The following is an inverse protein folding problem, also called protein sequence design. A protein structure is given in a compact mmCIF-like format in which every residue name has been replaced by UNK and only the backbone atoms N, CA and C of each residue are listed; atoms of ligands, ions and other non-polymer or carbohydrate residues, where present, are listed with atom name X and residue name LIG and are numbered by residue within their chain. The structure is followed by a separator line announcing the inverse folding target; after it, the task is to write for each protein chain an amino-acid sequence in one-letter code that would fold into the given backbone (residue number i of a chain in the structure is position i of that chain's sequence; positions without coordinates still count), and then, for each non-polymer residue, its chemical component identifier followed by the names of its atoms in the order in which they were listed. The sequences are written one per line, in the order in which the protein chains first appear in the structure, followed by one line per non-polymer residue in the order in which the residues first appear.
data_IF_263495367706
#
_entry.id   IF_263495367706
#
_cell.length_a   1.000
_cell.length_b   1.000
_cell.length_c   1.000
_cell.angle_alpha   90.00
_cell.angle_beta   90.00
_cell.angle_gamma   90.00
#
_symmetry.space_group_name_H-M   'P 1'
#
loop_
_entity.id
_entity.type
_entity.pdbx_description
1 polymer ?
#
# COMPACT_ATOMS: atom_id res chain seq x y z
N UNK A 1 -27.04 -43.44 -134.35
CA UNK A 1 -27.31 -44.36 -133.06
C UNK A 1 -26.09 -43.76 -132.47
N UNK A 2 -26.26 -42.66 -131.65
CA UNK A 2 -27.23 -41.86 -131.61
C UNK A 2 -27.34 -41.09 -130.51
N UNK A 3 -26.55 -40.23 -130.03
CA UNK A 3 -26.51 -39.72 -129.18
C UNK A 3 -27.23 -39.09 -127.68
N UNK A 4 -28.61 -38.95 -128.05
CA UNK A 4 -29.61 -39.12 -126.90
C UNK A 4 -29.12 -40.12 -125.64
N UNK A 5 -28.84 -41.34 -126.14
CA UNK A 5 -28.84 -42.65 -125.04
C UNK A 5 -27.68 -42.71 -124.19
N UNK A 6 -26.92 -41.58 -124.58
CA UNK A 6 -25.42 -41.16 -123.92
C UNK A 6 -25.82 -40.20 -122.69
N UNK A 7 -26.37 -39.29 -123.07
CA UNK A 7 -27.48 -38.13 -122.48
C UNK A 7 -28.28 -38.36 -121.22
N UNK A 8 -28.91 -39.66 -121.80
CA UNK A 8 -29.89 -40.33 -120.58
C UNK A 8 -29.19 -41.09 -119.04
N UNK A 9 -27.90 -42.00 -119.78
CA UNK A 9 -26.97 -42.33 -118.85
C UNK A 9 -26.20 -41.77 -118.00
N UNK A 10 -25.59 -40.57 -118.57
CA UNK A 10 -25.22 -39.54 -117.77
C UNK A 10 -26.28 -38.47 -116.87
N UNK A 11 -27.43 -38.32 -117.41
CA UNK A 11 -28.61 -37.95 -116.32
C UNK A 11 -28.78 -38.76 -115.43
N UNK A 12 -28.77 -40.10 -115.23
CA UNK A 12 -29.01 -40.85 -114.17
C UNK A 12 -27.68 -41.29 -113.50
N UNK A 13 -26.52 -41.16 -113.76
CA UNK A 13 -25.54 -40.78 -113.21
C UNK A 13 -25.11 -40.00 -112.14
N UNK A 14 -25.68 -38.08 -113.28
CA UNK A 14 -25.66 -37.25 -112.46
C UNK A 14 -26.34 -37.64 -111.32
N UNK A 15 -27.87 -37.86 -111.20
CA UNK A 15 -28.30 -38.12 -109.80
C UNK A 15 -28.02 -38.54 -109.05
N UNK A 16 -27.54 -39.95 -109.50
CA UNK A 16 -26.64 -40.82 -108.02
C UNK A 16 -26.28 -39.94 -107.40
N UNK A 17 -24.97 -39.01 -108.32
CA UNK A 17 -23.99 -38.46 -107.72
C UNK A 17 -24.35 -37.66 -106.86
N UNK A 18 -25.44 -36.74 -107.24
CA UNK A 18 -25.93 -35.66 -106.43
C UNK A 18 -27.04 -35.95 -105.25
N UNK A 19 -27.68 -37.43 -105.36
CA UNK A 19 -28.10 -37.82 -104.30
C UNK A 19 -27.22 -39.00 -103.30
N UNK A 20 -25.74 -38.78 -103.52
CA UNK A 20 -24.53 -39.37 -103.23
C UNK A 20 -23.79 -38.33 -102.23
N UNK A 21 -23.88 -37.13 -103.17
CA UNK A 21 -22.89 -35.74 -102.30
C UNK A 21 -24.25 -35.28 -101.46
N UNK A 22 -25.65 -35.24 -101.85
CA UNK A 22 -26.39 -34.83 -100.79
C UNK A 22 -26.20 -35.87 -99.32
N UNK A 23 -26.31 -37.59 -99.25
CA UNK A 23 -25.84 -37.63 -98.31
C UNK A 23 -24.35 -37.89 -97.79
N UNK A 24 -23.66 -37.40 -98.24
CA UNK A 24 -22.60 -36.73 -97.53
C UNK A 24 -22.57 -36.05 -97.09
N UNK A 25 -23.07 -34.38 -97.71
CA UNK A 25 -23.56 -33.37 -97.14
C UNK A 25 -24.45 -33.61 -95.44
N UNK A 26 -25.89 -34.33 -95.62
CA UNK A 26 -25.90 -34.44 -94.45
C UNK A 26 -25.56 -34.97 -93.39
N UNK A 27 -24.61 -36.55 -93.98
CA UNK A 27 -23.95 -37.15 -93.15
C UNK A 27 -22.84 -36.37 -91.81
N UNK A 28 -22.42 -35.24 -93.04
CA UNK A 28 -21.06 -34.20 -92.28
C UNK A 28 -21.96 -33.36 -91.78
N UNK A 29 -23.22 -32.89 -92.24
CA UNK A 29 -23.76 -32.00 -90.97
C UNK A 29 -24.23 -32.69 -89.47
N UNK A 30 -24.84 -33.88 -90.04
CA UNK A 30 -24.91 -34.37 -88.45
C UNK A 30 -23.08 -34.83 -88.19
N UNK A 31 -22.36 -34.91 -88.46
CA UNK A 31 -21.05 -35.25 -87.60
C UNK A 31 -20.78 -33.71 -86.76
N UNK A 32 -20.70 -32.56 -87.45
CA UNK A 32 -20.35 -31.77 -87.35
C UNK A 32 -21.51 -31.10 -86.05
N UNK A 33 -23.01 -31.63 -85.96
CA UNK A 33 -23.77 -31.17 -85.15
C UNK A 33 -23.39 -32.19 -83.86
N UNK A 34 -23.35 -33.00 -83.85
CA UNK A 34 -22.79 -34.52 -82.79
C UNK A 34 -21.57 -33.88 -82.20
N UNK A 35 -20.51 -33.59 -82.93
CA UNK A 35 -19.23 -32.45 -82.64
C UNK A 35 -19.51 -31.65 -81.69
N UNK A 36 -20.28 -30.69 -82.40
CA UNK A 36 -20.53 -29.65 -81.92
C UNK A 36 -21.03 -29.83 -80.36
N UNK A 37 -22.39 -30.43 -80.45
CA UNK A 37 -23.15 -31.11 -79.39
C UNK A 37 -21.97 -31.95 -78.34
N UNK A 38 -21.19 -32.45 -77.88
CA UNK A 38 -19.78 -33.03 -77.77
C UNK A 38 -18.88 -31.88 -76.94
N UNK A 39 -18.93 -30.75 -77.95
CA UNK A 39 -18.23 -29.78 -77.17
C UNK A 39 -18.58 -28.81 -76.13
N UNK A 40 -20.06 -28.94 -76.84
CA UNK A 40 -21.27 -27.54 -75.81
C UNK A 40 -21.11 -29.02 -74.60
N UNK A 41 -21.22 -29.83 -74.78
CA UNK A 41 -21.37 -31.06 -72.62
C UNK A 41 -20.09 -30.95 -72.48
N UNK A 42 -19.16 -31.03 -72.85
CA UNK A 42 -17.47 -31.10 -72.47
C UNK A 42 -17.29 -29.48 -72.09
N UNK A 43 -17.91 -27.96 -72.25
CA UNK A 43 -17.71 -27.11 -72.17
C UNK A 43 -18.73 -26.63 -70.43
N UNK A 44 -19.88 -27.05 -71.18
CA UNK A 44 -20.64 -27.59 -69.77
C UNK A 44 -20.35 -28.39 -68.29
N UNK A 45 -19.31 -29.37 -68.63
CA UNK A 45 -18.72 -30.37 -67.65
C UNK A 45 -17.92 -29.33 -67.13
N UNK A 46 -16.77 -28.69 -67.91
CA UNK A 46 -15.74 -28.20 -67.12
C UNK A 46 -16.53 -26.63 -66.27
N UNK A 47 -17.21 -25.79 -66.80
CA UNK A 47 -17.95 -25.11 -65.64
C UNK A 47 -18.32 -25.50 -65.27
N UNK A 48 -18.95 -26.60 -64.93
CA UNK A 48 -19.82 -27.22 -63.37
C UNK A 48 -18.54 -27.82 -62.72
N UNK A 49 -17.06 -28.08 -63.09
CA UNK A 49 -16.42 -28.35 -62.37
C UNK A 49 -15.64 -27.32 -61.45
N UNK A 50 -15.41 -25.86 -62.37
CA UNK A 50 -14.84 -25.07 -62.01
C UNK A 50 -15.75 -24.22 -61.03
N UNK A 51 -17.37 -24.26 -61.07
CA UNK A 51 -18.38 -23.65 -60.35
C UNK A 51 -17.98 -24.96 -58.96
N UNK A 52 -17.65 -25.64 -58.79
CA UNK A 52 -18.06 -26.93 -57.56
C UNK A 52 -16.26 -26.27 -56.75
N UNK A 53 -15.68 -26.53 -57.57
CA UNK A 53 -13.74 -25.62 -56.89
C UNK A 53 -14.10 -24.48 -56.53
N UNK A 54 -14.48 -23.52 -56.97
CA UNK A 54 -15.11 -22.13 -56.25
C UNK A 54 -16.14 -22.47 -55.59
N UNK A 55 -16.87 -23.36 -55.18
CA UNK A 55 -17.61 -23.38 -54.27
C UNK A 55 -17.17 -24.02 -52.95
N UNK A 56 -16.49 -25.01 -53.28
CA UNK A 56 -15.02 -25.67 -51.90
C UNK A 56 -13.78 -24.27 -51.47
N UNK A 57 -13.41 -23.93 -52.34
CA UNK A 57 -12.54 -23.24 -51.79
C UNK A 57 -13.46 -21.77 -50.77
N UNK A 58 -14.42 -21.26 -51.54
CA UNK A 58 -15.31 -20.37 -50.51
C UNK A 58 -15.71 -21.24 -49.28
N UNK A 59 -16.20 -22.40 -48.91
CA UNK A 59 -16.05 -23.40 -47.57
C UNK A 59 -15.30 -22.86 -46.98
N UNK A 60 -13.79 -23.36 -47.42
CA UNK A 60 -12.88 -23.30 -46.82
C UNK A 60 -12.41 -22.41 -46.29
N UNK A 61 -12.41 -21.12 -47.07
CA UNK A 61 -12.33 -19.97 -46.55
C UNK A 61 -13.52 -19.50 -45.46
N UNK A 62 -14.34 -19.53 -46.10
CA UNK A 62 -15.24 -18.88 -44.99
C UNK A 62 -15.12 -19.73 -43.19
N UNK A 63 -14.56 -21.41 -43.47
CA UNK A 63 -14.09 -22.52 -42.52
C UNK A 63 -13.09 -21.54 -41.68
N UNK A 64 -12.00 -21.45 -42.03
CA UNK A 64 -10.81 -20.84 -41.80
C UNK A 64 -10.97 -18.96 -40.80
N UNK A 65 -11.86 -18.85 -41.34
CA UNK A 65 -12.74 -16.96 -41.22
C UNK A 65 -12.72 -17.30 -39.82
N UNK A 66 -14.22 -18.43 -40.11
CA UNK A 66 -14.83 -18.69 -38.67
C UNK A 66 -13.81 -19.39 -37.54
N UNK A 67 -12.81 -20.14 -37.75
CA UNK A 67 -11.59 -20.92 -36.78
C UNK A 67 -10.92 -19.42 -36.29
N UNK A 68 -10.33 -18.35 -37.04
CA UNK A 68 -9.46 -17.69 -36.87
C UNK A 68 -10.37 -16.57 -36.36
N UNK A 69 -11.87 -16.53 -36.24
CA UNK A 69 -12.76 -15.62 -35.60
C UNK A 69 -12.61 -16.18 -33.99
N UNK A 70 -13.25 -17.59 -33.97
CA UNK A 70 -12.91 -18.37 -32.73
C UNK A 70 -11.92 -18.37 -31.93
N UNK A 71 -10.78 -18.43 -32.38
CA UNK A 71 -8.88 -18.34 -31.65
C UNK A 71 -9.21 -16.89 -31.21
N UNK A 72 -9.76 -16.03 -32.19
CA UNK A 72 -9.69 -14.60 -31.74
C UNK A 72 -10.53 -14.39 -30.33
N UNK A 73 -11.80 -14.84 -30.16
CA UNK A 73 -12.43 -14.82 -29.29
C UNK A 73 -12.09 -15.83 -28.01
N UNK A 74 -11.39 -16.77 -27.80
CA UNK A 74 -10.62 -17.56 -26.99
C UNK A 74 -9.62 -16.90 -26.46
N UNK A 75 -8.80 -16.24 -27.59
CA UNK A 75 -7.72 -15.26 -26.86
C UNK A 75 -8.55 -14.21 -26.19
N UNK A 76 -9.09 -13.66 -26.10
CA UNK A 76 -10.04 -12.23 -25.93
C UNK A 76 -10.49 -12.57 -24.25
N UNK A 77 -11.22 -13.67 -24.17
CA UNK A 77 -11.63 -14.46 -22.88
C UNK A 77 -10.53 -14.46 -21.92
N UNK A 78 -9.20 -15.33 -22.69
CA UNK A 78 -8.34 -15.34 -21.86
C UNK A 78 -7.51 -14.72 -21.22
N UNK A 79 -7.27 -13.64 -21.93
CA UNK A 79 -6.28 -11.89 -21.34
C UNK A 79 -8.12 -11.25 -20.60
N UNK A 80 -9.24 -11.63 -20.88
CA UNK A 80 -9.88 -11.20 -20.13
C UNK A 80 -10.00 -11.74 -18.39
N UNK A 81 -9.61 -13.14 -18.42
CA UNK A 81 -9.78 -13.84 -17.29
C UNK A 81 -8.68 -13.42 -16.78
N UNK A 82 -7.54 -13.49 -17.29
CA UNK A 82 -6.15 -13.36 -16.45
C UNK A 82 -6.30 -11.85 -15.36
N UNK A 83 -6.85 -10.67 -16.63
CA UNK A 83 -6.88 -9.47 -16.36
C UNK A 83 -8.02 -9.20 -14.77
N UNK A 84 -8.66 -10.16 -14.89
CA UNK A 84 -9.51 -10.17 -14.13
C UNK A 84 -8.91 -10.88 -12.51
N UNK A 85 -8.38 -11.78 -12.59
CA UNK A 85 -7.79 -13.08 -11.72
C UNK A 85 -6.72 -11.82 -11.31
N UNK A 86 -6.20 -10.81 -11.49
CA UNK A 86 -4.81 -9.97 -11.54
C UNK A 86 -5.87 -8.55 -10.49
N UNK A 87 -6.96 -8.80 -11.40
CA UNK A 87 -7.23 -7.52 -10.55
C UNK A 87 -7.87 -8.28 -9.01
N UNK A 88 -8.14 -9.67 -8.55
CA UNK A 88 -8.95 -10.34 -7.73
C UNK A 88 -7.62 -10.00 -6.92
N UNK A 89 -6.20 -10.73 -6.97
CA UNK A 89 -5.05 -11.24 -6.19
C UNK A 89 -4.52 -9.69 -5.96
N UNK A 90 -4.69 -8.59 -6.37
CA UNK A 90 -4.26 -7.31 -5.95
C UNK A 90 -5.58 -6.82 -4.76
N UNK A 91 -6.71 -7.14 -4.94
CA UNK A 91 -7.86 -6.54 -4.19
C UNK A 91 -7.53 -7.60 -2.86
N UNK A 92 -7.62 -9.00 -3.07
CA UNK A 92 -6.84 -10.00 -1.62
C UNK A 92 -5.52 -8.97 -1.20
N UNK A 93 -4.69 -8.78 -1.86
CA UNK A 93 -3.68 -8.50 -1.02
C UNK A 93 -3.91 -6.97 -0.61
N UNK A 94 -4.32 -6.23 -0.91
CA UNK A 94 -4.64 -4.68 -0.23
C UNK A 94 -5.79 -5.14 0.72
N UNK A 95 -6.54 -5.86 0.65
CA UNK A 95 -7.40 -6.11 1.87
C UNK A 95 -6.77 -7.05 3.08
N UNK A 96 -5.49 -7.97 2.38
CA UNK A 96 -4.69 -8.65 3.61
C UNK A 96 -4.04 -7.44 4.23
N UNK A 97 -2.80 -6.52 3.55
CA UNK A 97 -2.39 -5.78 4.32
C UNK A 97 -3.07 -4.45 5.25
N UNK A 98 -4.67 -4.52 4.77
CA UNK A 98 -5.52 -3.62 5.91
C UNK A 98 -6.02 -4.31 6.80
N UNK A 99 -5.91 -5.65 7.40
CA UNK A 99 -6.43 -6.43 8.33
C UNK A 99 -5.09 -6.13 10.03
N UNK A 100 -6.51 -5.89 10.55
CA UNK A 100 -5.26 -5.65 11.71
C UNK A 100 -4.68 -6.15 12.41
N UNK A 101 -3.86 -5.98 13.10
CA UNK A 101 -2.03 -6.99 13.26
C UNK A 101 -3.02 -7.98 14.76
N UNK A 102 -2.20 -8.85 14.81
CA UNK A 102 -1.84 -9.12 16.60
C UNK A 102 -0.91 -8.31 16.95
N UNK A 103 -0.80 -8.48 18.26
CA UNK A 103 0.44 -7.71 19.40
C UNK A 103 1.81 -8.14 18.90
N UNK A 104 1.89 -9.54 18.71
CA UNK A 104 3.52 -9.81 18.23
C UNK A 104 3.44 -9.00 16.42
N UNK A 105 2.53 -9.16 15.89
CA UNK A 105 3.09 -8.61 14.37
C UNK A 105 2.98 -6.72 14.64
N UNK A 106 2.48 -6.74 15.40
CA UNK A 106 2.43 -4.67 15.68
C UNK A 106 3.75 -4.48 15.99
N UNK A 107 4.20 -5.11 17.06
CA UNK A 107 5.43 -4.79 17.81
C UNK A 107 6.72 -5.26 16.78
N UNK A 108 6.61 -6.21 16.09
CA UNK A 108 7.66 -6.19 15.06
C UNK A 108 7.51 -4.75 13.81
N UNK A 109 6.09 -5.01 13.29
CA UNK A 109 6.28 -3.76 12.59
C UNK A 109 7.04 -2.05 12.74
N UNK A 110 6.14 -1.85 14.14
CA UNK A 110 6.67 -0.79 15.17
C UNK A 110 8.38 -0.58 15.39
N UNK A 111 9.02 -1.79 15.78
CA UNK A 111 10.22 -1.98 15.75
C UNK A 111 10.86 -1.66 14.21
N UNK A 112 10.45 -2.15 12.77
CA UNK A 112 10.86 -1.94 11.64
C UNK A 112 11.03 -0.53 11.27
N UNK A 113 9.81 0.26 11.77
CA UNK A 113 9.46 1.41 11.57
C UNK A 113 10.56 2.44 12.33
N UNK A 114 10.91 2.21 13.77
CA UNK A 114 11.80 2.47 14.50
C UNK A 114 13.17 2.80 13.89
N UNK A 115 13.60 1.32 13.17
CA UNK A 115 14.94 1.52 12.57
C UNK A 115 15.20 1.85 11.14
N UNK A 116 13.54 2.39 10.10
CA UNK A 116 13.91 3.28 9.81
C UNK A 116 14.57 4.64 9.44
N UNK A 117 14.10 4.94 11.01
CA UNK A 117 14.40 6.50 11.13
C UNK A 117 15.63 6.94 10.65
N UNK A 118 15.35 7.91 9.65
CA UNK A 118 16.94 8.12 8.67
C UNK A 118 17.74 9.07 9.52
N UNK A 119 18.80 9.04 10.13
CA UNK A 119 19.46 10.12 11.32
C UNK A 119 20.27 11.06 10.31
N UNK A 120 20.12 12.36 10.17
CA UNK A 120 21.37 13.42 9.55
C UNK A 120 22.37 13.45 10.38
N UNK A 121 23.79 12.93 9.69
CA UNK A 121 24.80 13.70 11.00
C UNK A 121 25.81 14.50 10.09
N UNK A 122 25.81 14.81 9.13
CA UNK A 122 26.44 16.59 8.61
C UNK A 122 26.25 17.71 9.26
N UNK A 123 26.66 17.86 9.94
CA UNK A 123 26.92 19.10 10.60
C UNK A 123 26.37 20.41 9.94
N UNK A 124 26.92 20.53 8.55
CA UNK A 124 26.07 21.51 7.38
C UNK A 124 24.72 21.66 7.55
N UNK A 125 24.12 20.58 7.68
CA UNK A 125 23.03 20.38 6.99
C UNK A 125 21.90 20.19 8.90
N UNK A 126 22.68 20.55 9.72
CA UNK A 126 21.80 19.94 11.04
C UNK A 126 21.85 21.56 12.19
N UNK A 127 20.78 21.04 12.98
CA UNK A 127 20.65 22.70 13.70
C UNK A 127 21.65 22.65 14.51
N UNK A 128 22.42 23.91 14.71
CA UNK A 128 23.44 24.42 15.41
C UNK A 128 23.07 24.79 16.47
N UNK A 129 24.54 24.57 17.40
CA UNK A 129 24.03 24.92 19.28
C UNK A 129 24.32 23.82 19.99
N UNK A 130 24.93 24.13 21.15
CA UNK A 130 25.02 23.10 21.98
C UNK A 130 24.48 22.45 22.78
N UNK A 131 24.59 21.51 23.72
CA UNK A 131 23.26 21.04 24.63
C UNK A 131 22.58 21.63 25.60
N UNK A 132 21.85 21.33 26.01
CA UNK A 132 21.40 22.52 27.31
C UNK A 132 22.39 22.35 28.67
N UNK A 133 22.60 23.71 28.70
CA UNK A 133 22.96 24.11 29.76
C UNK A 133 22.52 23.81 30.87
N UNK A 134 22.54 22.46 31.73
CA UNK A 134 21.95 22.72 32.85
C UNK A 134 22.34 23.35 34.37
N UNK A 135 22.66 24.64 33.76
CA UNK A 135 22.58 25.42 35.31
C UNK A 135 21.46 25.86 35.67
N UNK A 136 21.32 25.77 37.32
CA UNK A 136 20.02 26.56 37.70
C UNK A 136 18.44 25.56 37.34
N UNK A 137 18.79 23.74 37.06
CA UNK A 137 18.20 23.11 36.56
C UNK A 137 18.22 22.05 37.53
N UNK A 138 17.24 21.48 38.13
CA UNK A 138 17.19 20.33 38.91
C UNK A 138 17.61 18.83 38.59
N UNK A 139 18.85 17.99 38.99
CA UNK A 139 19.08 17.07 38.32
C UNK A 139 19.68 15.83 39.55
N UNK A 140 19.27 15.02 39.46
CA UNK A 140 19.70 13.69 40.23
C UNK A 140 21.20 13.52 41.05
N UNK A 141 21.33 13.73 42.20
CA UNK A 141 22.95 13.70 42.84
C UNK A 141 23.43 12.19 42.41
N UNK A 142 22.53 11.26 42.03
CA UNK A 142 23.62 10.07 41.46
C UNK A 142 22.75 9.35 40.57
N UNK A 143 23.02 8.99 39.29
CA UNK A 143 22.65 8.02 38.49
C UNK A 143 23.43 6.81 38.23
N UNK A 144 22.38 5.59 38.20
CA UNK A 144 22.61 4.59 38.58
C UNK A 144 22.64 3.64 37.58
N UNK A 145 22.82 2.17 37.42
CA UNK A 145 22.48 1.44 36.01
C UNK A 145 21.53 0.75 36.42
N UNK A 146 20.48 0.56 36.53
CA UNK A 146 18.97 -0.14 36.65
C UNK A 146 19.57 -1.59 36.59
N UNK A 147 19.79 -2.23 37.24
CA UNK A 147 20.08 -3.66 37.10
C UNK A 147 19.18 -4.66 36.76
N UNK A 148 18.78 -4.62 37.49
CA UNK A 148 17.06 -5.54 37.43
C UNK A 148 16.13 -5.21 36.82
N UNK A 149 16.35 -4.15 35.49
CA UNK A 149 15.12 -3.69 34.98
C UNK A 149 14.71 -4.82 33.84
N UNK A 150 15.88 -5.68 32.90
CA UNK A 150 15.15 -6.61 32.34
C UNK A 150 14.31 -7.29 32.70
N UNK A 151 14.60 -8.30 34.37
CA UNK A 151 13.63 -9.07 35.00
C UNK A 151 12.45 -7.97 35.50
N UNK A 152 12.55 -6.69 35.62
CA UNK A 152 10.94 -6.24 35.96
C UNK A 152 10.33 -6.06 34.60
N UNK A 153 10.98 -5.36 33.44
CA UNK A 153 10.40 -6.22 32.15
C UNK A 153 9.47 -7.13 32.09
N UNK A 154 10.18 -8.43 32.28
CA UNK A 154 9.86 -9.46 31.76
C UNK A 154 8.26 -9.48 32.85
N UNK A 155 8.20 -9.48 34.05
CA UNK A 155 7.44 -9.68 35.16
C UNK A 155 5.94 -8.77 34.68
N UNK A 156 6.28 -7.53 33.66
CA UNK A 156 5.34 -6.94 33.20
C UNK A 156 4.45 -7.62 31.92
N UNK A 157 5.35 -8.49 31.37
CA UNK A 157 4.82 -8.94 30.39
C UNK A 157 4.42 -10.53 30.51
N UNK A 158 4.41 -11.04 31.71
CA UNK A 158 3.97 -12.15 32.31
C UNK A 158 2.27 -11.64 32.91
N UNK A 159 2.24 -10.42 33.52
CA UNK A 159 0.86 -10.10 34.00
C UNK A 159 -0.26 -9.78 32.81
N UNK A 160 0.60 -9.39 31.37
CA UNK A 160 0.03 -9.41 30.44
C UNK A 160 -0.85 -10.35 29.56
N UNK A 161 0.42 -11.26 30.08
CA UNK A 161 -0.14 -12.84 29.81
C UNK A 161 -1.65 -13.68 30.11
N UNK A 162 -1.96 -13.18 31.07
CA UNK A 162 -3.09 -12.86 31.90
C UNK A 162 -4.06 -13.19 30.85
N UNK A 163 -4.55 -12.79 29.80
CA UNK A 163 -5.17 -12.53 28.48
C UNK A 163 -4.87 -13.06 27.44
N UNK A 164 -4.66 -14.07 27.34
CA UNK A 164 -4.68 -14.64 25.77
C UNK A 164 -4.94 -14.00 24.48
N UNK A 165 -6.24 -13.57 25.04
CA UNK A 165 -7.04 -12.61 23.82
C UNK A 165 -5.96 -10.96 23.20
N UNK A 166 -5.50 -10.58 24.63
CA UNK A 166 -4.60 -9.48 24.20
C UNK A 166 -3.68 -9.72 22.78
N UNK A 167 -3.04 -10.60 23.12
CA UNK A 167 -1.53 -10.81 22.29
C UNK A 167 -2.13 -11.70 20.86
N UNK A 168 -3.48 -12.35 21.00
CA UNK A 168 -3.78 -13.49 19.58
C UNK A 168 -4.61 -12.65 19.20
N UNK A 169 -5.67 -11.41 19.47
CA UNK A 169 -6.42 -11.11 18.61
C UNK A 169 -5.77 -10.04 17.99
N UNK A 170 -6.56 -10.15 16.66
CA UNK A 170 -5.85 -8.86 15.61
C UNK A 170 -6.73 -7.29 15.77
N UNK A 171 -5.90 -6.57 16.55
CA UNK A 171 -6.95 -5.10 17.19
C UNK A 171 -6.15 -4.04 17.15
N UNK A 172 -4.52 -4.45 16.52
CA UNK A 172 -3.29 -3.45 16.51
C UNK A 172 -3.83 -3.04 14.82
N UNK A 173 -3.36 -1.53 14.75
CA UNK A 173 -3.15 -0.82 13.69
C UNK A 173 -2.56 -2.09 12.06
N UNK A 174 -3.16 -2.07 10.88
CA UNK A 174 -3.23 -2.62 9.94
C UNK A 174 -1.70 -2.61 9.28
N UNK A 175 -1.00 -3.34 8.24
CA UNK A 175 0.51 -2.82 8.29
C UNK A 175 0.35 -1.64 6.99
N UNK A 176 -0.67 -1.69 6.31
CA UNK A 176 -1.09 -0.71 5.26
C UNK A 176 -0.57 0.74 6.29
N UNK A 177 -1.59 0.42 7.25
CA UNK A 177 -1.68 1.83 8.34
C UNK A 177 -0.21 2.23 8.69
N UNK A 178 0.79 1.20 8.92
CA UNK A 178 2.18 2.01 9.23
C UNK A 178 2.73 1.86 8.08
N UNK A 179 2.89 1.45 6.87
CA UNK A 179 3.44 2.03 5.84
C UNK A 179 3.16 3.29 5.45
N UNK A 180 1.41 3.54 5.61
CA UNK A 180 1.31 5.33 5.75
C UNK A 180 1.96 6.22 6.77
N UNK A 181 2.47 5.80 7.83
CA UNK A 181 3.02 6.48 9.13
C UNK A 181 4.35 6.56 8.17
N UNK A 182 5.29 5.24 8.22
CA UNK A 182 6.24 5.21 7.67
C UNK A 182 6.71 6.52 6.11
N UNK A 183 5.82 6.64 5.42
CA UNK A 183 5.43 7.58 4.42
C UNK A 183 5.76 8.44 4.67
N UNK A 184 5.56 8.87 6.35
CA UNK A 184 5.77 10.28 6.56
C UNK A 184 6.74 10.70 7.30
N UNK A 185 7.60 10.12 7.50
CA UNK A 185 8.70 10.03 8.36
C UNK A 185 9.36 10.69 7.32
N UNK A 186 10.39 11.66 7.76
CA UNK A 186 11.76 12.47 7.57
C UNK A 186 12.93 12.63 8.53
N UNK A 187 13.90 12.72 7.18
CA UNK A 187 15.68 12.70 8.23
C UNK A 187 15.53 13.41 9.45
N UNK A 188 16.23 12.61 10.45
CA UNK A 188 16.20 13.82 11.56
C UNK A 188 17.32 14.05 11.65
N UNK A 189 17.13 15.63 11.70
CA UNK A 189 18.50 16.86 11.60
C UNK A 189 17.88 17.83 12.93
N UNK A 190 17.07 18.02 13.75
CA UNK A 190 17.09 18.72 14.51
C UNK A 190 16.21 18.05 15.72
N UNK A 191 15.69 18.86 16.99
CA UNK A 191 15.42 17.91 18.01
C UNK A 191 13.65 18.06 18.06
N UNK A 192 13.05 19.10 17.29
CA UNK A 192 12.19 19.24 16.84
C UNK A 192 11.61 17.85 15.64
N UNK A 193 12.24 17.41 14.61
CA UNK A 193 12.50 16.20 13.98
C UNK A 193 12.53 14.81 15.03
N UNK A 194 13.35 15.18 15.39
CA UNK A 194 13.20 13.67 16.11
C UNK A 194 12.07 13.41 17.00
N UNK A 195 11.68 14.68 17.87
CA UNK A 195 10.08 14.55 18.51
C UNK A 195 9.19 14.33 17.77
N UNK A 196 9.03 14.81 16.29
CA UNK A 196 7.86 14.47 15.87
C UNK A 196 8.21 12.69 15.35
N UNK A 197 9.01 12.23 15.01
CA UNK A 197 9.41 10.57 14.95
C UNK A 197 8.94 10.23 15.80
N UNK A 198 9.38 10.35 16.92
CA UNK A 198 9.06 9.49 18.23
C UNK A 198 8.05 9.94 18.62
N UNK A 199 6.97 10.75 18.08
CA UNK A 199 5.42 10.73 18.78
C UNK A 199 5.14 9.72 17.63
N UNK A 200 5.55 9.72 15.55
CA UNK A 200 4.77 9.12 14.99
C UNK A 200 4.72 7.76 15.16
N UNK A 201 6.53 7.62 15.89
CA UNK A 201 6.68 6.14 15.81
C UNK A 201 6.50 5.44 17.24
N UNK A 202 6.70 6.07 18.33
CA UNK A 202 6.55 5.73 19.43
C UNK A 202 5.41 5.86 20.24
N UNK A 203 5.14 7.15 20.48
CA UNK A 203 4.20 7.78 21.30
C UNK A 203 2.81 6.97 20.82
N UNK A 204 2.77 7.55 19.81
CA UNK A 204 1.35 6.55 18.79
C UNK A 204 1.26 5.31 19.22
N UNK A 205 2.63 4.54 19.27
CA UNK A 205 1.98 3.49 19.51
C UNK A 205 2.04 2.70 20.63
N UNK A 206 2.45 3.23 21.37
CA UNK A 206 2.06 3.33 23.10
C UNK A 206 1.21 3.13 23.40
N UNK A 207 0.41 4.78 23.06
CA UNK A 207 -1.39 5.25 23.27
C UNK A 207 -1.99 3.68 22.82
N UNK A 208 -1.61 3.09 21.58
CA UNK A 208 -2.37 2.06 20.56
C UNK A 208 -2.20 0.87 21.93
N UNK A 209 -1.25 0.58 22.34
CA UNK A 209 -1.00 -0.50 23.17
C UNK A 209 -2.07 -0.38 24.82
N UNK A 210 -1.68 0.81 24.98
CA UNK A 210 -2.19 1.53 26.41
C UNK A 210 -3.75 1.55 25.83
N UNK A 211 -4.43 1.72 25.09
CA UNK A 211 -6.28 2.04 25.05
C UNK A 211 -6.01 0.49 24.46
N UNK A 212 -5.75 -0.72 23.96
CA UNK A 212 -5.82 -1.41 24.17
C UNK A 212 -5.83 -2.58 25.09
N UNK A 213 -5.31 -2.47 26.07
CA UNK A 213 -5.21 -2.87 27.34
C UNK A 213 -6.25 -2.33 28.52
N UNK A 214 -6.35 -1.07 28.38
CA UNK A 214 -7.68 -0.08 28.95
C UNK A 214 -9.17 -1.09 28.84
N UNK A 215 -9.10 -1.30 27.25
CA UNK A 215 -10.35 -1.88 26.76
C UNK A 215 -10.72 -3.19 27.34
N UNK A 216 -9.30 -3.93 27.64
CA UNK A 216 -9.71 -5.67 28.19
C UNK A 216 -9.93 -5.83 29.58
N UNK A 217 -11.04 -5.62 30.25
CA UNK A 217 -11.34 -5.73 31.62
C UNK A 217 -10.40 -6.87 32.39
N UNK A 218 -9.77 -8.02 31.61
CA UNK A 218 -9.32 -8.38 32.48
C UNK A 218 -8.50 -8.48 32.70
N UNK A 219 -7.28 -7.47 31.91
CA UNK A 219 -5.98 -6.90 32.35
C UNK A 219 -6.38 -5.69 32.93
N UNK A 220 -7.14 -4.73 32.68
CA UNK A 220 -7.56 -3.24 33.48
C UNK A 220 -7.76 -3.65 34.84
N UNK A 221 -8.40 -4.60 35.40
CA UNK A 221 -8.60 -4.93 36.52
C UNK A 221 -7.61 -5.69 37.09
N UNK A 222 -6.50 -6.16 36.45
CA UNK A 222 -5.48 -6.84 37.15
C UNK A 222 -4.46 -5.80 37.21
N UNK A 223 -4.11 -5.04 36.45
CA UNK A 223 -3.20 -3.87 36.40
C UNK A 223 -3.24 -3.00 37.56
N UNK A 224 -4.81 -2.62 38.09
CA UNK A 224 -5.16 -1.48 38.18
C UNK A 224 -5.32 -0.15 37.73
N UNK A 225 -5.50 -0.07 36.23
CA UNK A 225 -5.80 0.81 35.77
C UNK A 225 -6.97 1.81 35.56
N UNK A 226 -7.26 2.31 36.24
CA UNK A 226 -7.78 3.59 36.79
C UNK A 226 -8.35 4.68 35.70
N UNK A 227 -7.28 5.01 34.53
CA UNK A 227 -6.84 6.36 33.97
C UNK A 227 -6.09 5.76 32.05
N UNK A 228 -6.31 6.49 31.81
CA UNK A 228 -5.83 6.58 30.29
C UNK A 228 -4.52 7.61 30.69
N UNK A 229 -3.13 7.08 29.31
CA UNK A 229 -2.06 8.05 28.86
C UNK A 229 -2.74 8.82 28.07
N UNK A 230 -2.07 10.23 28.45
CA UNK A 230 -2.02 11.35 27.35
C UNK A 230 -0.14 11.70 26.96
N UNK A 231 -0.36 11.89 26.03
CA UNK A 231 1.26 13.17 25.36
C UNK A 231 0.77 14.21 25.13
N UNK A 232 1.39 14.99 26.41
CA UNK A 232 1.48 16.77 25.93
C UNK A 232 2.39 17.48 26.43
N UNK A 233 2.68 18.04 25.30
CA UNK A 233 3.54 19.43 25.80
C UNK A 233 3.07 20.32 26.92
N UNK A 234 4.33 20.36 27.73
CA UNK A 234 4.39 21.41 28.91
C UNK A 234 3.77 22.24 28.39
N UNK A 235 3.87 23.43 27.29
CA UNK A 235 3.78 24.63 27.57
C UNK A 235 2.06 24.53 27.10
N UNK A 236 1.04 23.62 26.99
CA UNK A 236 -0.41 23.68 27.40
C UNK A 236 -1.19 23.78 28.72
N UNK A 237 0.32 23.23 29.52
CA UNK A 237 -0.16 23.76 30.48
C UNK A 237 0.11 25.78 31.15
N UNK A 238 -1.08 25.99 31.12
CA UNK A 238 -0.99 27.59 31.16
C UNK A 238 -0.93 27.81 32.85
N UNK A 239 -0.39 28.31 33.56
CA UNK A 239 -0.81 28.82 34.66
C UNK A 239 -2.34 28.60 35.03
N UNK A 240 -2.12 27.77 36.26
CA UNK A 240 -3.68 28.02 37.01
C UNK A 240 -3.61 28.73 37.31
N UNK A 241 -4.35 30.36 37.26
CA UNK A 241 -5.03 31.19 37.06
C UNK A 241 -4.65 32.15 38.40
N UNK A 242 -3.28 32.23 38.28
CA UNK A 242 -2.61 33.36 39.54
C UNK A 242 -2.08 34.29 38.66
N UNK A 243 -2.26 34.68 37.41
CA UNK A 243 -1.40 35.73 36.46
C UNK A 243 -2.56 35.96 35.98
N UNK A 244 -4.02 36.04 36.05
CA UNK A 244 -4.81 37.52 35.37
C UNK A 244 -5.30 38.45 36.46
N UNK A 245 -4.98 37.89 38.14
CA UNK A 245 -5.51 38.90 39.19
C UNK A 245 -4.79 39.98 39.61
N UNK A 246 -3.60 39.92 38.95
CA UNK A 246 -2.98 41.18 39.71
C UNK A 246 -2.86 42.49 38.67
N UNK A 247 -3.60 42.69 37.83
CA UNK A 247 -3.42 43.81 36.78
C UNK A 247 -4.82 44.85 37.17
N UNK A 248 -5.83 44.33 38.33
CA UNK A 248 -6.67 45.53 38.37
C UNK A 248 -6.78 45.48 40.11
N UNK A 249 -6.02 45.43 41.04
CA UNK A 249 -5.89 46.10 42.87
C UNK A 249 -5.20 46.92 42.76
N UNK A 250 -4.69 47.46 42.76
CA UNK A 250 -3.72 49.10 43.34
C UNK A 250 -4.93 49.66 43.42
N UNK A 251 -5.79 50.04 44.38
CA UNK A 251 -5.93 50.91 45.70
C UNK A 251 -6.87 50.23 46.97
N UNK A 252 -5.83 50.81 47.98
CA UNK A 252 -6.77 51.07 49.05
C UNK A 252 -5.85 49.88 50.27
N UNK A 253 -5.67 49.98 51.30
CA UNK A 253 -5.55 49.88 52.77
C UNK A 253 -6.25 49.15 53.40
N UNK A 254 -5.63 48.11 54.57
CA UNK A 254 -5.95 48.11 55.57
C UNK A 254 -5.85 46.46 55.94
N UNK A 255 -5.09 46.14 56.79
CA UNK A 255 -5.50 44.85 57.34
C UNK A 255 -5.35 43.26 57.22
N UNK A 256 -4.74 42.88 58.23
CA UNK A 256 -3.65 41.29 58.66
C UNK A 256 -4.16 40.36 57.75
N UNK A 257 -3.11 39.49 57.29
CA UNK A 257 -3.71 38.29 56.34
C UNK A 257 -3.66 36.86 57.21
N UNK A 258 -4.05 35.91 57.24
CA UNK A 258 -4.75 34.56 58.19
C UNK A 258 -3.23 33.94 57.44
N UNK A 259 -2.58 33.30 58.45
CA UNK A 259 -1.75 32.05 57.84
C UNK A 259 -2.65 30.92 57.28
N UNK A 260 -1.91 30.62 56.33
CA UNK A 260 -2.50 30.37 55.21
C UNK A 260 -1.18 29.29 54.56
N UNK A 261 -0.54 28.20 54.91
CA UNK A 261 0.95 27.29 54.74
C UNK A 261 0.55 27.69 52.94
N UNK A 262 0.84 28.37 52.69
CA UNK A 262 0.97 28.03 51.01
C UNK A 262 2.19 27.30 51.02
N UNK A 263 2.37 25.87 50.62
CA UNK A 263 3.64 25.04 50.04
C UNK A 263 3.96 25.87 49.26
N UNK A 264 5.45 26.55 49.51
CA UNK A 264 5.92 26.97 48.37
C UNK A 264 6.67 26.06 47.25
N UNK A 265 5.88 25.72 46.28
CA UNK A 265 6.53 24.36 45.15
C UNK A 265 7.92 25.79 44.67
N UNK A 266 9.02 25.44 45.26
CA UNK A 266 10.00 25.84 44.71
C UNK A 266 10.10 25.89 42.85
N UNK A 267 9.37 27.67 42.34
CA UNK A 267 9.61 27.56 40.89
C UNK A 267 11.30 27.21 40.47
N UNK A 268 11.65 26.51 39.78
CA UNK A 268 12.67 25.91 39.69
C UNK A 268 12.97 27.51 38.19
N UNK A 269 13.93 27.89 38.96
CA UNK A 269 14.49 29.09 37.94
C UNK A 269 15.49 28.34 36.93
N UNK A 270 14.91 27.84 36.22
CA UNK A 270 15.65 27.37 34.90
C UNK A 270 15.49 28.88 33.58
N UNK A 271 16.60 29.07 33.46
CA UNK A 271 16.51 30.21 32.09
C UNK A 271 16.91 29.36 30.96
N UNK A 272 15.87 28.15 30.60
CA UNK A 272 16.26 27.13 30.13
C UNK A 272 14.89 27.82 29.07
N UNK A 273 15.18 27.22 27.29
CA UNK A 273 14.10 27.25 26.52
C UNK A 273 13.21 26.13 26.87
N UNK A 274 11.45 26.75 26.99
CA UNK A 274 10.65 25.97 27.22
C UNK A 274 10.04 24.82 26.47
N UNK A 275 10.55 25.42 25.24
CA UNK A 275 10.19 24.82 24.04
C UNK A 275 10.48 23.36 24.06
N UNK A 276 11.08 22.83 24.77
CA UNK A 276 12.01 21.20 24.32
C UNK A 276 10.98 20.56 25.82
N UNK A 277 10.28 20.98 26.44
CA UNK A 277 10.19 19.79 27.57
C UNK A 277 8.70 19.37 27.62
N UNK A 278 8.41 17.85 26.95
CA UNK A 278 7.03 17.49 27.41
C UNK A 278 7.10 16.36 28.38
N UNK A 279 6.01 16.41 29.00
CA UNK A 279 5.13 15.19 29.77
C UNK A 279 4.08 14.17 29.26
N UNK A 280 4.17 12.58 30.14
CA UNK A 280 3.44 12.14 29.72
C UNK A 280 2.42 12.09 30.72
N UNK A 281 1.02 12.23 31.20
CA UNK A 281 0.54 12.70 32.25
C UNK A 281 -0.38 10.88 32.46
N UNK A 282 -0.72 10.58 33.38
CA UNK A 282 -1.63 9.85 33.70
C UNK A 282 -3.02 10.61 34.32
N UNK A 283 -3.97 9.89 33.42
CA UNK A 283 -4.96 10.88 34.04
C UNK A 283 -6.42 9.99 34.36
N UNK A 284 -6.95 10.40 35.59
CA UNK A 284 -7.54 9.64 36.47
C UNK A 284 -8.76 10.70 36.97
N UNK A 285 -10.00 10.44 37.25
CA UNK A 285 -11.09 11.44 37.56
C UNK A 285 -10.01 13.49 37.47
N UNK A 286 -10.30 12.80 36.16
CA UNK A 286 -9.91 14.67 35.97
C UNK A 286 -8.80 15.38 36.61
N UNK A 287 -7.94 14.49 36.88
CA UNK A 287 -6.30 14.65 37.66
C UNK A 287 -5.50 14.16 36.67
N UNK A 288 -4.89 15.15 36.55
CA UNK A 288 -3.20 14.58 35.75
C UNK A 288 -2.25 14.73 36.36
N UNK A 289 -1.76 13.75 36.30
CA UNK A 289 -0.71 13.45 37.52
C UNK A 289 0.76 13.30 36.00
N UNK A 290 1.61 13.80 36.21
CA UNK A 290 3.24 13.83 35.47
C UNK A 290 3.70 12.32 35.57
N UNK A 291 3.58 11.50 34.85
CA UNK A 291 4.44 10.30 35.03
C UNK A 291 5.85 10.47 34.42
N UNK A 292 6.27 10.82 33.42
CA UNK A 292 7.43 10.53 32.56
C UNK A 292 7.52 12.12 32.09
N UNK A 293 9.08 12.83 32.20
CA UNK A 293 9.02 13.70 31.93
C UNK A 293 10.09 13.84 30.32
N UNK A 294 10.14 14.50 29.56
CA UNK A 294 11.36 14.17 28.12
C UNK A 294 11.56 15.92 27.47
N UNK A 295 12.69 15.36 27.15
CA UNK A 295 13.54 16.63 26.87
C UNK A 295 14.04 15.62 25.83
N UNK A 296 13.97 16.69 24.04
CA UNK A 296 14.83 15.92 23.23
C UNK A 296 16.09 16.48 22.78
N UNK A 297 16.99 15.68 22.44
CA UNK A 297 18.18 16.51 21.63
C UNK A 297 18.88 16.00 21.13
N UNK A 298 18.63 16.12 19.80
CA UNK A 298 19.37 16.02 18.22
C UNK A 298 20.39 14.87 18.45
N UNK A 299 20.16 13.85 17.73
CA UNK A 299 21.34 12.88 17.78
C UNK A 299 22.73 13.21 17.37
N UNK A 300 23.03 14.02 16.28
CA UNK A 300 24.43 14.84 16.24
C UNK A 300 24.75 15.58 17.70
N UNK A 301 23.84 16.15 18.41
CA UNK A 301 24.24 16.68 19.71
C UNK A 301 24.59 15.98 20.90
N UNK A 302 24.09 14.59 20.55
CA UNK A 302 24.63 13.28 21.88
C UNK A 302 24.45 12.38 21.45
N UNK A 303 25.32 11.74 20.53
CA UNK A 303 25.61 10.96 20.05
C UNK A 303 25.36 9.49 21.13
N UNK A 304 25.12 8.02 20.44
CA UNK A 304 24.88 6.53 21.12
C UNK A 304 26.00 6.40 21.48
N UNK A 305 27.44 6.72 21.26
CA UNK A 305 28.21 6.36 21.80
C UNK A 305 28.84 6.82 23.15
N UNK A 306 28.44 8.41 22.79
CA UNK A 306 28.87 9.37 24.61
C UNK A 306 27.59 8.81 25.35
N UNK A 307 26.15 8.62 24.97
CA UNK A 307 25.55 7.89 25.89
C UNK A 307 25.78 6.69 26.51
N UNK A 308 26.30 5.89 25.90
CA UNK A 308 26.48 4.49 26.48
C UNK A 308 27.64 3.99 27.05
N UNK A 309 29.35 5.11 27.03
CA UNK A 309 29.83 4.95 27.61
C UNK A 309 29.88 6.21 28.57
N UNK A 310 29.25 7.45 28.66
CA UNK A 310 29.03 8.19 29.99
C UNK A 310 27.99 7.42 31.08
N UNK A 311 27.25 6.62 30.60
CA UNK A 311 25.61 5.83 31.44
C UNK A 311 26.02 4.48 32.14
N UNK A 312 27.51 4.15 31.42
CA UNK A 312 28.07 2.61 31.65
C UNK A 312 28.22 2.44 33.19
N UNK A 313 28.71 3.48 33.95
CA UNK A 313 28.56 2.68 35.65
C UNK A 313 28.25 4.11 36.59
N UNK A 314 27.98 4.22 37.69
CA UNK A 314 27.21 5.27 38.57
C UNK A 314 27.94 6.50 38.04
N UNK A 315 27.41 7.53 38.23
CA UNK A 315 27.64 8.74 37.77
C UNK A 315 26.96 9.34 39.07
N UNK A 316 28.17 10.48 39.63
CA UNK A 316 28.26 11.27 40.82
C UNK A 316 28.09 13.03 40.38
N UNK A 317 26.80 13.38 40.33
CA UNK A 317 27.10 14.67 39.72
C UNK A 317 27.53 15.98 41.01
N UNK A 318 28.60 16.52 40.83
CA UNK A 318 28.67 18.07 41.76
C UNK A 318 27.96 18.76 42.34
N UNK A 319 28.14 19.42 43.35
CA UNK A 319 27.39 20.33 43.60
C UNK A 319 27.85 21.67 42.77
N UNK A 320 26.78 22.42 41.95
CA UNK A 320 26.42 24.14 41.90
C UNK A 320 27.17 24.59 42.84
#
# INVERSE_FOLDING_TARGET
MGEIERLREQLREAHRLREEEQRRREEEQRRREEEQRRREEEQRRREEEQRRREEEQRRREEEQRRREAAEGRALEEQHQREEEQRRREEAEERADASRPLTLQQYLETCHSLSLAIEIITDRSLTTQGDTTNPTGRIYPRRIIPWTTFAREQEKVWDQLSISPSFSSRPAFPSRHQLDYVRSLLRPVSSEIGLRNCERDVVENAVQKLMDATYNDSSLRSHLGLDGTVTFESHTNLGPTDDSLSESMEQVSIGSRPPSRMTRRRRKARGKGNRGDQFCIYWTSDDQNVPVVAIEYKAPHKLKRGEIVTGLASEIQTDRD
#
